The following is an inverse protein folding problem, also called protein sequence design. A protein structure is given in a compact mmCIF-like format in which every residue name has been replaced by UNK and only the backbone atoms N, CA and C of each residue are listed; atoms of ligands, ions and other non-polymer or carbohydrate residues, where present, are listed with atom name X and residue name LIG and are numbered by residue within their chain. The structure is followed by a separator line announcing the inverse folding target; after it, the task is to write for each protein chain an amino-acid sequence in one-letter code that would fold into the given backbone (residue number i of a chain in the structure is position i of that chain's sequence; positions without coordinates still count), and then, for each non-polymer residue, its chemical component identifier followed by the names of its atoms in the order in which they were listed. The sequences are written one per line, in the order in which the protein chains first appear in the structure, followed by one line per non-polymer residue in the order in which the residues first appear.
data_IF_723870681328
#
_entry.id   IF_723870681328
#
_cell.length_a   1.000
_cell.length_b   1.000
_cell.length_c   1.000
_cell.angle_alpha   90.00
_cell.angle_beta   90.00
_cell.angle_gamma   90.00
#
_symmetry.space_group_name_H-M   'P 1'
#
loop_
_entity.id
_entity.type
_entity.pdbx_description
1 polymer ?
#
# COMPACT_ATOMS: atom_id res chain seq x y z
N UNK A 1 -22.07 13.24 -9.60
CA UNK A 1 -23.22 13.38 -8.44
C UNK A 1 -23.35 11.59 -7.82
N UNK A 2 -21.56 10.92 -8.08
CA UNK A 2 -21.99 9.59 -7.63
C UNK A 2 -20.59 9.71 -7.06
N UNK A 3 -19.38 10.04 -7.21
CA UNK A 3 -17.76 10.21 -7.21
C UNK A 3 -17.32 10.39 -6.12
N UNK A 4 -18.20 10.30 -4.57
CA UNK A 4 -17.47 10.32 -3.50
C UNK A 4 -18.02 9.56 -2.10
N UNK A 5 -18.59 8.28 -2.71
CA UNK A 5 -19.11 7.72 -1.70
C UNK A 5 -18.94 6.19 -2.13
N UNK A 6 -18.00 5.51 -0.98
CA UNK A 6 -18.13 4.17 -0.80
C UNK A 6 -19.37 3.38 -0.88
N UNK A 7 -19.78 2.90 -1.73
CA UNK A 7 -21.02 2.00 -2.63
C UNK A 7 -20.58 0.71 -1.98
N UNK A 8 -21.48 -0.09 -1.02
CA UNK A 8 -21.71 -1.62 -1.02
C UNK A 8 -21.89 -2.10 -2.11
N UNK A 9 -21.57 -3.24 -2.67
CA UNK A 9 -21.29 -3.82 -4.06
C UNK A 9 -22.75 -4.52 -4.03
N UNK A 10 -23.36 -5.03 -2.60
CA UNK A 10 -25.02 -5.27 -2.66
C UNK A 10 -25.92 -4.08 -3.06
N UNK A 11 -25.56 -2.50 -2.98
CA UNK A 11 -26.45 -1.49 -3.32
C UNK A 11 -26.18 -0.75 -4.58
N UNK A 12 -24.64 -0.91 -5.25
CA UNK A 12 -25.02 -1.25 -6.47
C UNK A 12 -25.79 -2.24 -6.97
N UNK A 13 -26.13 -3.47 -7.35
CA UNK A 13 -26.70 -4.48 -7.70
C UNK A 13 -28.17 -4.02 -7.51
N UNK A 14 -28.50 -3.87 -6.60
CA UNK A 14 -30.42 -3.33 -6.12
C UNK A 14 -30.57 -1.93 -7.18
N UNK A 15 -29.54 -1.53 -7.11
CA UNK A 15 -29.52 -0.05 -8.23
C UNK A 15 -30.07 -0.65 -9.67
N UNK A 16 -28.90 -1.48 -9.77
CA UNK A 16 -29.21 -2.08 -11.36
C UNK A 16 -30.42 -2.87 -11.46
N UNK A 17 -31.12 -3.41 -10.50
CA UNK A 17 -32.50 -4.62 -10.76
C UNK A 17 -33.63 -3.35 -10.69
N UNK A 18 -33.07 -2.36 -9.77
CA UNK A 18 -34.23 -1.23 -10.15
C UNK A 18 -34.32 -0.22 -11.82
N UNK A 19 -33.13 -0.12 -11.67
CA UNK A 19 -33.39 0.27 -13.45
C UNK A 19 -33.99 -0.32 -14.34
N UNK A 20 -33.49 -1.53 -14.21
CA UNK A 20 -34.01 -2.79 -14.93
C UNK A 20 -35.74 -3.20 -14.72
N UNK A 21 -36.25 -2.67 -13.51
CA UNK A 21 -37.57 -2.54 -12.93
C UNK A 21 -38.62 -1.44 -13.61
N UNK A 22 -37.89 -0.41 -13.77
CA UNK A 22 -38.34 0.78 -14.66
C UNK A 22 -37.94 1.20 -15.65
N UNK A 23 -37.60 -0.34 -16.80
CA UNK A 23 -37.48 0.14 -18.26
C UNK A 23 -36.00 1.25 -18.33
N UNK A 24 -35.81 1.24 -17.69
CA UNK A 24 -34.41 1.86 -18.15
C UNK A 24 -33.15 1.07 -18.56
N UNK A 25 -32.92 1.02 -19.74
CA UNK A 25 -31.99 0.69 -20.58
C UNK A 25 -30.52 0.84 -20.00
N UNK A 26 -29.87 0.16 -19.10
CA UNK A 26 -28.78 1.00 -18.60
C UNK A 26 -27.79 0.26 -20.19
N UNK A 27 -27.16 1.44 -20.38
CA UNK A 27 -26.37 0.97 -22.14
C UNK A 27 -25.13 1.06 -21.14
N UNK A 28 -24.57 -0.19 -21.26
CA UNK A 28 -22.83 -0.44 -20.34
C UNK A 28 -21.93 0.14 -21.90
N UNK A 29 -21.51 1.54 -21.64
CA UNK A 29 -21.22 2.42 -22.31
C UNK A 29 -20.13 3.07 -21.18
N UNK A 30 -20.74 2.59 -20.31
CA UNK A 30 -19.64 2.45 -18.96
C UNK A 30 -19.15 1.08 -18.69
N UNK A 31 -18.44 0.78 -19.78
CA UNK A 31 -17.39 -0.09 -19.54
C UNK A 31 -16.46 0.47 -18.11
N UNK A 32 -16.44 -0.33 -16.81
CA UNK A 32 -15.45 0.81 -15.85
C UNK A 32 -14.42 0.29 -16.52
N UNK A 33 -13.77 1.77 -17.24
CA UNK A 33 -12.60 2.04 -17.70
C UNK A 33 -11.75 0.91 -18.15
N UNK A 34 -11.79 -0.21 -18.75
CA UNK A 34 -10.96 -1.03 -18.69
C UNK A 34 -9.94 -0.82 -19.66
N UNK A 35 -9.89 0.66 -20.29
CA UNK A 35 -8.82 1.31 -20.72
C UNK A 35 -7.30 1.74 -19.59
N UNK A 36 -8.46 1.67 -18.26
CA UNK A 36 -7.11 2.09 -17.42
C UNK A 36 -6.07 0.92 -16.66
N UNK A 37 -6.83 -0.07 -16.43
CA UNK A 37 -6.02 -1.45 -16.70
C UNK A 37 -5.47 -2.10 -17.67
N UNK A 38 -5.71 -2.23 -19.02
CA UNK A 38 -5.36 -2.09 -20.20
C UNK A 38 -4.01 -1.33 -20.44
N UNK A 39 -4.46 -0.31 -19.94
CA UNK A 39 -2.65 0.40 -19.84
C UNK A 39 -1.68 0.06 -18.99
N UNK A 40 -1.65 -0.98 -17.80
CA UNK A 40 -1.14 -1.89 -17.11
C UNK A 40 -0.63 -2.81 -18.09
N UNK A 41 -1.62 -3.86 -18.90
CA UNK A 41 -1.44 -4.62 -19.90
C UNK A 41 -0.27 -4.07 -21.33
N UNK A 42 -0.22 -2.41 -21.39
CA UNK A 42 0.52 -2.09 -22.58
C UNK A 42 1.70 -2.26 -22.17
N UNK A 43 1.97 -1.98 -20.66
CA UNK A 43 3.41 -1.85 -20.38
C UNK A 43 3.98 -3.29 -20.10
N UNK A 44 3.20 -4.77 -20.21
CA UNK A 44 3.73 -5.56 -20.23
C UNK A 44 3.56 -5.69 -21.55
N UNK A 45 3.24 -5.46 -22.93
CA UNK A 45 3.63 -5.92 -23.93
C UNK A 45 4.23 -5.13 -24.77
N UNK A 46 4.96 -4.53 -24.06
CA UNK A 46 5.97 -3.83 -24.76
C UNK A 46 7.74 -4.80 -24.61
N UNK A 47 7.10 -5.71 -24.20
CA UNK A 47 8.84 -6.63 -23.96
C UNK A 47 8.62 -7.87 -24.95
N UNK A 48 7.31 -8.52 -25.41
CA UNK A 48 7.53 -9.56 -25.78
C UNK A 48 6.31 -10.14 -27.08
N UNK A 49 7.04 -10.04 -28.35
CA UNK A 49 6.72 -10.30 -29.88
C UNK A 49 7.09 -12.02 -29.36
N UNK A 50 6.22 -12.94 -28.94
CA UNK A 50 6.20 -14.14 -28.53
C UNK A 50 5.54 -14.72 -28.50
N UNK A 51 4.25 -15.21 -29.54
CA UNK A 51 3.91 -16.25 -29.96
C UNK A 51 2.98 -16.83 -29.18
N UNK A 52 1.50 -17.19 -29.93
CA UNK A 52 0.28 -17.53 -29.27
C UNK A 52 0.78 -19.17 -29.61
N UNK A 53 1.78 -19.92 -28.82
CA UNK A 53 1.90 -21.52 -28.92
C UNK A 53 0.88 -22.33 -27.99
N UNK A 54 -0.13 -22.77 -28.29
CA UNK A 54 -0.99 -24.06 -27.53
C UNK A 54 0.19 -25.06 -27.39
N UNK A 55 1.84 -24.77 -26.53
CA UNK A 55 2.31 -25.98 -26.27
C UNK A 55 2.72 -25.74 -24.69
N UNK A 56 2.47 -27.34 -24.68
CA UNK A 56 2.32 -27.97 -23.05
C UNK A 56 3.62 -27.66 -22.64
N UNK A 57 3.36 -27.01 -21.44
CA UNK A 57 4.42 -26.76 -20.37
C UNK A 57 5.44 -28.09 -20.11
N UNK A 58 7.15 -27.71 -20.93
CA UNK A 58 7.75 -28.56 -21.14
C UNK A 58 8.24 -28.70 -19.60
N UNK A 59 8.23 -30.02 -19.32
CA UNK A 59 9.02 -30.45 -18.08
C UNK A 59 10.22 -30.65 -17.70
N UNK A 60 10.99 -30.41 -18.88
CA UNK A 60 12.33 -30.23 -19.64
C UNK A 60 13.43 -29.05 -18.71
N UNK A 61 12.39 -28.01 -18.06
CA UNK A 61 13.06 -26.95 -17.36
C UNK A 61 13.77 -27.13 -16.43
N UNK A 62 12.85 -28.37 -15.37
CA UNK A 62 12.65 -28.53 -14.34
C UNK A 62 13.78 -29.76 -14.02
N UNK A 63 14.65 -29.83 -15.00
CA UNK A 63 15.99 -30.84 -14.40
C UNK A 63 17.23 -30.19 -14.14
N UNK A 64 17.11 -29.25 -14.19
CA UNK A 64 18.49 -28.71 -13.58
C UNK A 64 19.16 -27.85 -12.81
N UNK A 65 18.06 -27.35 -11.79
CA UNK A 65 18.36 -26.64 -10.13
C UNK A 65 17.75 -27.30 -9.20
N UNK A 66 18.60 -27.09 -8.13
CA UNK A 66 18.31 -27.38 -6.77
C UNK A 66 17.15 -27.72 -5.91
N UNK A 67 16.76 -28.61 -5.51
CA UNK A 67 15.59 -29.21 -5.42
C UNK A 67 14.75 -28.48 -3.98
N UNK A 68 15.62 -26.92 -3.57
CA UNK A 68 14.66 -26.39 -2.91
C UNK A 68 14.20 -24.78 -3.38
N UNK A 69 13.81 -25.08 -4.36
CA UNK A 69 13.28 -23.73 -4.83
C UNK A 69 12.02 -23.94 -4.79
N UNK A 70 11.29 -23.32 -3.72
CA UNK A 70 9.60 -23.41 -3.62
C UNK A 70 8.69 -23.39 -4.71
N UNK A 71 9.36 -21.86 -5.62
CA UNK A 71 8.52 -21.68 -6.98
C UNK A 71 8.51 -23.54 -8.02
N UNK A 72 9.26 -24.42 -7.98
CA UNK A 72 9.69 -25.19 -8.63
C UNK A 72 9.12 -26.49 -7.43
N UNK A 73 8.71 -26.59 -6.54
CA UNK A 73 7.92 -27.37 -5.86
C UNK A 73 6.74 -27.23 -5.70
N UNK A 74 6.00 -25.79 -5.63
CA UNK A 74 4.83 -25.40 -6.77
C UNK A 74 4.15 -25.62 -8.00
N UNK A 75 4.85 -25.37 -8.61
CA UNK A 75 4.47 -25.80 -10.05
C UNK A 75 4.48 -27.15 -10.56
N UNK A 76 5.43 -27.83 -9.47
CA UNK A 76 5.60 -29.34 -9.62
C UNK A 76 3.74 -30.00 -9.06
N UNK A 77 3.36 -29.82 -7.94
CA UNK A 77 2.36 -29.66 -7.32
C UNK A 77 1.28 -29.77 -8.88
N UNK A 78 0.87 -28.19 -8.69
CA UNK A 78 0.38 -27.60 -9.83
C UNK A 78 -0.04 -28.82 -11.31
N UNK A 79 0.99 -29.27 -11.33
CA UNK A 79 1.92 -30.08 -12.87
C UNK A 79 0.70 -31.15 -12.75
N UNK A 80 0.15 -31.99 -11.55
CA UNK A 80 -0.18 -33.35 -10.90
C UNK A 80 -1.80 -33.11 -11.20
N UNK A 81 -2.25 -32.07 -11.40
CA UNK A 81 -3.82 -31.96 -11.59
C UNK A 81 -4.00 -31.79 -13.49
N UNK A 82 -4.83 -32.99 -13.76
CA UNK A 82 -5.44 -32.82 -15.33
C UNK A 82 -6.43 -31.78 -15.00
N UNK A 83 -5.81 -31.26 -16.64
CA UNK A 83 -7.20 -30.37 -17.13
C UNK A 83 -8.22 -30.34 -17.15
N UNK A 84 -9.43 -29.61 -16.84
CA UNK A 84 -11.01 -30.27 -17.52
C UNK A 84 -10.82 -30.18 -18.94
N UNK A 85 -12.30 -30.39 -19.05
CA UNK A 85 -12.78 -30.45 -20.55
C UNK A 85 -13.87 -29.35 -20.72
N UNK A 86 -14.47 -28.86 -21.03
CA UNK A 86 -15.58 -28.27 -21.43
C UNK A 86 -16.85 -29.04 -21.20
N UNK A 87 -17.27 -30.03 -21.14
CA UNK A 87 -18.35 -30.27 -20.57
C UNK A 87 -18.07 -30.52 -18.90
N UNK A 88 -16.63 -31.31 -18.40
CA UNK A 88 -16.48 -31.18 -17.27
C UNK A 88 -16.09 -29.99 -16.50
N UNK A 89 -15.96 -28.62 -17.15
CA UNK A 89 -16.34 -27.34 -16.66
C UNK A 89 -17.48 -26.87 -16.07
N UNK A 90 -18.48 -27.65 -17.32
CA UNK A 90 -20.35 -27.22 -17.31
C UNK A 90 -20.55 -28.15 -15.65
N UNK A 91 -20.47 -29.28 -15.62
CA UNK A 91 -20.69 -30.81 -14.98
C UNK A 91 -20.27 -29.81 -13.18
N UNK A 92 -18.85 -29.50 -13.34
CA UNK A 92 -18.37 -29.27 -11.67
C UNK A 92 -19.37 -27.32 -12.18
N UNK A 93 -19.58 -26.74 -12.39
CA UNK A 93 -20.58 -25.60 -12.53
C UNK A 93 -21.82 -25.72 -12.22
N UNK A 94 -22.65 -26.40 -12.29
CA UNK A 94 -23.53 -27.04 -12.48
C UNK A 94 -23.86 -27.48 -10.11
N UNK A 95 -22.63 -28.78 -10.83
CA UNK A 95 -22.76 -28.75 -8.93
C UNK A 95 -21.98 -27.82 -8.30
N UNK A 96 -21.25 -26.92 -8.31
CA UNK A 96 -21.48 -25.99 -7.26
C UNK A 96 -22.59 -24.57 -7.70
N UNK A 97 -23.16 -24.57 -7.86
CA UNK A 97 -24.23 -24.10 -7.89
C UNK A 97 -25.82 -24.50 -7.05
N UNK A 98 -25.75 -26.48 -6.80
CA UNK A 98 -26.18 -26.62 -5.82
C UNK A 98 -25.53 -26.83 -4.61
N UNK A 99 -24.17 -26.14 -4.27
CA UNK A 99 -23.54 -26.03 -2.94
C UNK A 99 -22.29 -27.03 -2.64
N UNK A 100 -22.09 -28.27 -4.02
CA UNK A 100 -21.08 -28.71 -3.70
C UNK A 100 -19.48 -28.31 -3.65
N UNK A 101 -18.91 -28.17 -2.30
CA UNK A 101 -17.52 -27.31 -2.16
C UNK A 101 -16.74 -28.10 -2.83
N UNK A 102 -16.72 -29.30 -3.02
CA UNK A 102 -15.66 -30.28 -3.43
C UNK A 102 -15.28 -29.92 -4.83
N UNK A 103 -16.79 -29.49 -6.04
CA UNK A 103 -16.78 -29.20 -7.34
C UNK A 103 -15.95 -27.92 -7.36
N UNK A 104 -16.02 -26.97 -6.46
CA UNK A 104 -15.49 -25.61 -6.65
C UNK A 104 -14.14 -25.64 -6.05
N UNK A 105 -13.70 -26.53 -5.04
CA UNK A 105 -12.03 -27.28 -4.89
C UNK A 105 -11.51 -27.50 -6.16
N UNK A 106 -12.40 -28.62 -7.12
CA UNK A 106 -11.66 -29.07 -7.98
C UNK A 106 -11.39 -28.65 -9.37
N UNK A 107 -12.61 -27.39 -9.44
CA UNK A 107 -12.66 -26.22 -10.13
C UNK A 107 -11.19 -25.12 -10.21
N UNK A 108 -11.12 -25.11 -9.40
CA UNK A 108 -9.81 -23.94 -9.05
C UNK A 108 -9.03 -24.93 -9.07
N UNK A 109 -8.62 -25.67 -9.00
CA UNK A 109 -7.52 -27.03 -8.80
C UNK A 109 -7.01 -27.25 -10.28
N UNK A 110 -7.51 -26.94 -11.09
CA UNK A 110 -7.61 -27.72 -12.09
C UNK A 110 -6.98 -26.17 -13.29
N UNK A 111 -7.14 -25.43 -12.56
CA UNK A 111 -7.05 -24.01 -13.33
C UNK A 111 -5.96 -23.11 -12.96
N UNK A 112 -5.43 -23.69 -11.86
CA UNK A 112 -4.01 -23.05 -10.95
C UNK A 112 -2.95 -22.64 -11.58
N UNK A 113 -3.11 -23.39 -13.06
CA UNK A 113 -1.84 -23.46 -14.31
C UNK A 113 -1.94 -22.30 -14.88
N UNK A 114 -3.62 -21.65 -15.26
CA UNK A 114 -4.04 -20.74 -15.90
C UNK A 114 -3.41 -18.88 -15.12
N UNK A 115 -3.77 -19.28 -13.73
CA UNK A 115 -3.05 -18.41 -12.83
C UNK A 115 -1.30 -18.52 -13.29
N UNK A 116 -0.49 -19.24 -13.21
CA UNK A 116 0.70 -18.92 -13.13
C UNK A 116 0.92 -18.16 -14.52
N UNK A 117 0.61 -18.63 -15.70
CA UNK A 117 0.54 -18.54 -17.17
C UNK A 117 0.46 -16.43 -16.57
N UNK A 118 -0.56 -16.09 -16.59
CA UNK A 118 -0.70 -14.54 -16.03
C UNK A 118 0.19 -13.88 -15.20
N UNK A 119 -0.16 -14.61 -14.24
CA UNK A 119 1.36 -14.07 -12.98
C UNK A 119 2.78 -13.88 -13.66
N UNK A 120 2.89 -14.19 -14.68
CA UNK A 120 4.79 -14.58 -15.41
C UNK A 120 4.97 -13.18 -16.23
N UNK A 121 3.40 -12.26 -17.06
CA UNK A 121 4.15 -11.40 -17.20
C UNK A 121 3.91 -10.26 -16.19
N UNK A 122 3.67 -10.52 -15.04
CA UNK A 122 3.73 -9.45 -14.28
C UNK A 122 5.19 -9.71 -13.13
N UNK A 123 5.56 -10.19 -13.91
CA UNK A 123 7.17 -10.35 -13.25
C UNK A 123 8.19 -9.23 -12.35
N UNK A 124 8.90 -8.92 -11.65
CA UNK A 124 10.07 -7.95 -12.20
C UNK A 124 9.20 -6.09 -11.42
N UNK A 125 7.95 -6.48 -11.08
CA UNK A 125 6.87 -4.97 -10.68
C UNK A 125 6.85 -4.72 -9.38
N UNK A 126 8.39 -5.40 -8.72
CA UNK A 126 8.18 -4.63 -7.45
C UNK A 126 7.56 -6.14 -6.14
N UNK A 127 7.15 -7.10 -6.90
CA UNK A 127 6.11 -8.21 -6.23
C UNK A 127 7.32 -9.23 -5.70
N UNK A 128 7.65 -10.49 -5.52
CA UNK A 128 7.96 -11.59 -5.60
C UNK A 128 7.16 -12.51 -6.67
N UNK A 129 7.52 -13.59 -7.54
CA UNK A 129 6.42 -14.11 -8.28
C UNK A 129 5.63 -15.41 -7.51
N UNK A 130 5.91 -15.90 -6.20
CA UNK A 130 5.22 -16.72 -6.04
C UNK A 130 4.02 -15.79 -5.27
N UNK A 131 4.42 -14.88 -4.82
CA UNK A 131 2.95 -13.41 -4.15
C UNK A 131 1.91 -13.45 -5.40
N UNK A 132 2.73 -12.84 -6.47
CA UNK A 132 2.01 -12.56 -6.99
C UNK A 132 0.62 -14.12 -7.67
N UNK A 133 1.54 -15.15 -8.03
CA UNK A 133 0.75 -16.45 -8.09
C UNK A 133 -0.46 -16.53 -6.75
N UNK A 134 -0.23 -15.87 -5.51
CA UNK A 134 -1.07 -15.98 -4.62
C UNK A 134 -1.96 -15.53 -4.63
N UNK A 135 -1.84 -14.21 -5.06
CA UNK A 135 -2.90 -13.02 -5.14
C UNK A 135 -3.98 -12.99 -6.61
N UNK A 136 -2.79 -13.62 -7.36
CA UNK A 136 -4.07 -14.33 -8.59
C UNK A 136 -4.51 -15.48 -8.43
N UNK A 137 -4.35 -16.27 -7.03
CA UNK A 137 -4.96 -17.56 -7.25
C UNK A 137 -6.31 -17.00 -5.88
N UNK A 138 -5.96 -15.85 -5.30
CA UNK A 138 -7.52 -15.25 -4.98
C UNK A 138 -8.35 -14.59 -5.56
N UNK A 139 -8.03 -14.67 -7.24
CA UNK A 139 -8.87 -13.63 -7.75
C UNK A 139 -9.61 -14.87 -8.78
N UNK A 140 -8.67 -16.12 -8.96
CA UNK A 140 -9.43 -17.50 -9.40
C UNK A 140 -10.36 -17.71 -8.38
N UNK A 141 -10.06 -17.73 -7.01
CA UNK A 141 -11.26 -18.34 -6.30
C UNK A 141 -12.74 -17.35 -6.26
N UNK A 142 -12.46 -15.97 -6.80
CA UNK A 142 -13.80 -15.46 -6.74
C UNK A 142 -14.37 -15.45 -8.55
N UNK A 143 -13.49 -15.98 -9.39
CA UNK A 143 -13.92 -15.91 -10.44
C UNK A 143 -14.68 -17.56 -10.52
N UNK A 144 -14.28 -18.43 -9.75
CA UNK A 144 -14.44 -19.42 -9.52
C UNK A 144 -16.35 -19.29 -8.37
N UNK A 145 -16.37 -18.68 -7.45
CA UNK A 145 -17.66 -18.29 -7.11
C UNK A 145 -19.12 -17.64 -7.95
N UNK A 146 -18.06 -16.33 -8.39
CA UNK A 146 -19.12 -15.81 -9.41
C UNK A 146 -19.48 -16.15 -11.23
N UNK A 147 -19.13 -17.27 -11.35
CA UNK A 147 -18.75 -18.20 -12.37
C UNK A 147 -20.45 -18.66 -12.99
N UNK A 148 -20.64 -18.16 -14.07
CA UNK A 148 -22.00 -18.34 -14.30
C UNK A 148 -21.89 -19.30 -15.74
N UNK A 149 -22.13 -20.24 -15.95
CA UNK A 149 -22.00 -21.49 -17.39
C UNK A 149 -23.07 -21.51 -18.35
N UNK A 150 -24.27 -20.56 -17.25
CA UNK A 150 -25.48 -20.00 -18.63
C UNK A 150 -25.49 -19.27 -19.76
N UNK A 151 -24.08 -18.41 -19.26
CA UNK A 151 -23.53 -17.78 -20.55
C UNK A 151 -22.93 -18.13 -21.54
N UNK A 152 -22.71 -19.40 -21.41
CA UNK A 152 -22.15 -20.03 -23.22
C UNK A 152 -20.59 -19.75 -23.00
N UNK A 153 -19.77 -18.78 -22.06
CA UNK A 153 -18.44 -18.70 -22.41
C UNK A 153 -17.43 -19.58 -21.08
N UNK A 154 -16.20 -19.75 -21.95
CA UNK A 154 -15.47 -20.96 -21.22
C UNK A 154 -14.90 -20.10 -20.02
N UNK A 155 -14.84 -20.90 -18.84
CA UNK A 155 -14.33 -20.12 -17.50
C UNK A 155 -13.36 -19.51 -17.77
N UNK A 156 -11.98 -19.84 -18.34
CA UNK A 156 -10.80 -19.35 -18.68
C UNK A 156 -10.73 -18.29 -19.23
N UNK A 157 -12.12 -17.75 -19.87
CA UNK A 157 -12.06 -16.28 -20.28
C UNK A 157 -12.71 -15.72 -19.29
N UNK A 158 -13.75 -15.96 -18.64
CA UNK A 158 -14.03 -15.23 -17.26
C UNK A 158 -12.97 -14.91 -16.18
N UNK A 159 -12.43 -16.03 -15.86
CA UNK A 159 -10.98 -16.05 -14.97
C UNK A 159 -9.78 -15.22 -14.92
N UNK A 160 -10.15 -15.28 -16.73
CA UNK A 160 -8.95 -14.18 -16.62
C UNK A 160 -9.06 -12.88 -16.08
N UNK A 161 -9.55 -12.06 -16.28
CA UNK A 161 -10.43 -10.87 -15.82
C UNK A 161 -10.08 -10.77 -14.63
N UNK A 162 -10.29 -11.63 -13.44
CA UNK A 162 -10.54 -11.63 -11.90
C UNK A 162 -9.25 -11.75 -11.59
N UNK A 163 -8.00 -12.75 -12.42
CA UNK A 163 -6.91 -13.05 -11.91
C UNK A 163 -6.08 -11.72 -12.19
N UNK A 164 -6.03 -10.89 -13.31
CA UNK A 164 -5.50 -10.15 -13.86
C UNK A 164 -5.94 -8.87 -13.04
N UNK A 165 -7.42 -8.36 -12.57
CA UNK A 165 -7.63 -7.52 -11.40
C UNK A 165 -7.11 -7.59 -10.27
N UNK A 166 -6.94 -8.78 -9.88
CA UNK A 166 -6.23 -9.07 -8.44
C UNK A 166 -5.22 -8.65 -8.46
N UNK A 167 -4.28 -9.68 -9.69
CA UNK A 167 -2.63 -9.29 -9.19
C UNK A 167 -2.64 -7.75 -9.49
N UNK A 168 -3.30 -7.23 -10.79
CA UNK A 168 -3.10 -5.71 -10.86
C UNK A 168 -2.85 -4.68 -9.73
N UNK A 169 -4.45 -4.99 -9.08
CA UNK A 169 -4.42 -4.27 -7.78
C UNK A 169 -3.46 -4.48 -6.62
N UNK A 170 -3.08 -5.68 -6.54
CA UNK A 170 -1.81 -6.19 -5.66
C UNK A 170 -0.46 -5.38 -5.94
N UNK A 171 -0.29 -5.89 -7.26
CA UNK A 171 1.17 -4.60 -7.22
C UNK A 171 0.84 -2.91 -6.92
N UNK A 172 -0.19 -2.50 -7.56
CA UNK A 172 -0.34 -1.01 -7.03
C UNK A 172 -0.50 -0.90 -5.66
N UNK A 173 -1.03 -2.06 -4.66
CA UNK A 173 -1.05 -1.54 -3.20
C UNK A 173 0.31 -1.98 -2.03
N UNK A 174 0.65 -2.83 -2.88
CA UNK A 174 1.84 -3.88 -1.98
C UNK A 174 3.22 -3.37 -2.58
N UNK A 175 3.67 -3.34 -3.87
CA UNK A 175 4.83 -3.40 -5.09
C UNK A 175 5.59 -2.41 -4.17
N UNK A 176 4.96 -1.32 -3.80
CA UNK A 176 5.82 0.02 -3.38
C UNK A 176 6.26 0.30 -2.09
N UNK A 177 7.73 0.12 -1.10
CA UNK A 177 8.11 0.72 -0.10
C UNK A 177 7.14 1.46 1.02
N UNK A 178 7.06 2.49 -0.07
CA UNK A 178 5.79 3.56 0.79
C UNK A 178 4.53 3.38 -0.05
N UNK A 179 3.79 2.82 0.48
CA UNK A 179 2.35 2.67 -0.07
C UNK A 179 1.73 3.92 -0.91
N UNK A 180 1.24 4.24 -2.05
CA UNK A 180 0.21 4.93 -2.56
C UNK A 180 -0.80 4.43 -2.71
N UNK A 181 -2.27 5.13 -2.73
CA UNK A 181 -3.62 4.51 -3.43
C UNK A 181 -3.50 4.55 -4.63
N UNK A 182 -4.67 3.66 -4.95
CA UNK A 182 -4.48 2.97 -6.36
C UNK A 182 -4.48 3.99 -7.72
N UNK A 183 -5.68 4.84 -6.81
CA UNK A 183 -6.33 5.83 -8.33
C UNK A 183 -4.34 6.86 -8.41
N UNK A 184 -3.50 7.04 -7.44
CA UNK A 184 -2.27 8.03 -7.92
C UNK A 184 -1.66 6.49 -8.70
N UNK A 185 -2.02 5.25 -8.42
CA UNK A 185 -0.46 4.61 -9.14
C UNK A 185 -1.20 4.66 -10.61
N UNK A 186 -2.37 4.24 -11.01
CA UNK A 186 -3.22 4.81 -12.09
C UNK A 186 -2.78 6.05 -12.79
N UNK A 187 -2.97 7.13 -12.45
CA UNK A 187 -2.31 8.66 -12.74
C UNK A 187 -0.84 8.58 -13.22
N UNK A 188 -0.23 8.03 -12.04
CA UNK A 188 1.07 7.36 -12.21
C UNK A 188 1.36 6.92 -13.56
N UNK A 189 1.02 5.92 -13.74
CA UNK A 189 0.76 4.91 -15.06
C UNK A 189 0.35 5.64 -16.25
N UNK A 190 -0.68 6.53 -16.12
CA UNK A 190 -1.01 7.37 -17.49
C UNK A 190 0.50 8.08 -17.73
N UNK A 191 1.16 9.24 -16.72
CA UNK A 191 1.70 10.01 -17.04
C UNK A 191 2.87 9.10 -17.61
N UNK A 192 3.73 8.32 -16.92
CA UNK A 192 4.54 7.60 -17.92
C UNK A 192 4.38 6.70 -19.56
N UNK A 193 3.04 6.40 -18.99
CA UNK A 193 2.26 6.10 -20.58
C UNK A 193 3.17 7.37 -22.05
N UNK A 194 2.16 8.21 -21.42
CA UNK A 194 2.09 9.62 -22.24
C UNK A 194 3.89 10.07 -22.33
N UNK A 195 4.88 10.18 -21.28
CA UNK A 195 5.95 10.64 -21.14
C UNK A 195 6.54 9.48 -22.14
N UNK A 196 6.48 8.13 -22.22
CA UNK A 196 7.08 7.39 -22.89
C UNK A 196 6.61 7.47 -24.76
N UNK A 197 5.42 7.93 -24.77
CA UNK A 197 4.67 8.13 -26.18
C UNK A 197 5.14 9.07 -26.79
N UNK A 198 6.03 10.33 -26.20
CA UNK A 198 6.58 11.75 -26.39
C UNK A 198 7.80 11.48 -26.75
N UNK A 199 8.74 10.43 -25.88
CA UNK A 199 10.10 10.39 -26.15
C UNK A 199 9.65 9.69 -27.44
N UNK A 200 9.17 8.84 -27.62
CA UNK A 200 9.70 8.47 -29.03
C UNK A 200 9.28 8.91 -30.02
N UNK A 201 8.24 10.10 -30.06
CA UNK A 201 7.73 11.01 -31.30
C UNK A 201 8.54 11.98 -31.00
N UNK A 202 9.75 12.68 -30.29
CA UNK A 202 10.38 13.62 -30.04
C UNK A 202 11.76 13.39 -30.11
N UNK A 203 12.35 12.15 -29.72
CA UNK A 203 13.82 11.49 -29.91
C UNK A 203 13.98 11.98 -28.11
N UNK A 204 13.55 12.87 -27.11
CA UNK A 204 14.15 13.40 -25.90
C UNK A 204 13.20 13.44 -24.99
N UNK A 205 13.64 13.28 -24.01
CA UNK A 205 12.52 13.23 -22.60
C UNK A 205 12.00 14.98 -22.96
N UNK A 206 10.45 14.17 -22.65
CA UNK A 206 9.65 15.07 -22.78
C UNK A 206 9.64 16.45 -21.31
N UNK A 207 8.99 17.68 -21.51
CA UNK A 207 9.05 18.26 -20.32
C UNK A 207 7.73 18.10 -19.81
N UNK A 208 7.33 18.58 -18.48
CA UNK A 208 6.15 18.77 -17.85
C UNK A 208 5.47 19.23 -18.30
N UNK A 209 5.50 20.02 -18.99
CA UNK A 209 4.42 21.08 -20.18
C UNK A 209 4.13 20.85 -21.17
N UNK A 210 4.56 19.67 -21.87
CA UNK A 210 4.00 19.06 -22.77
C UNK A 210 3.44 18.10 -22.77
N UNK A 211 3.91 16.79 -21.56
CA UNK A 211 2.89 15.90 -20.52
C UNK A 211 1.54 16.38 -20.14
N UNK A 212 1.76 17.43 -19.65
CA UNK A 212 0.58 18.30 -19.05
C UNK A 212 -0.60 18.49 -20.14
N UNK A 213 -0.04 19.10 -21.39
CA UNK A 213 -0.39 19.18 -22.80
C UNK A 213 -1.51 18.17 -22.92
N UNK A 214 -0.48 17.07 -23.10
CA UNK A 214 -1.41 16.04 -24.05
C UNK A 214 -1.93 15.05 -22.84
N UNK A 215 -2.00 15.31 -21.34
CA UNK A 215 -2.86 14.87 -20.70
C UNK A 215 -4.07 15.69 -20.12
N UNK A 216 -3.93 17.16 -20.77
CA UNK A 216 -5.37 18.03 -20.50
C UNK A 216 -5.29 18.33 -18.72
N UNK A 217 -4.10 18.21 -18.01
CA UNK A 217 -3.75 18.59 -16.17
C UNK A 217 -2.92 19.71 -16.20
N UNK A 218 -3.37 20.51 -14.94
CA UNK A 218 -2.28 21.52 -14.94
C UNK A 218 -0.80 20.87 -14.89
N UNK A 219 0.48 22.47 -15.41
CA UNK A 219 1.62 21.69 -15.36
C UNK A 219 2.11 21.31 -13.66
N UNK A 220 1.35 21.83 -12.78
CA UNK A 220 2.15 21.52 -11.45
C UNK A 220 1.33 20.88 -10.88
N UNK A 221 0.31 19.82 -11.45
CA UNK A 221 -0.22 18.51 -10.99
C UNK A 221 0.74 17.57 -11.54
N UNK A 222 1.25 17.53 -12.81
CA UNK A 222 2.09 16.51 -13.38
C UNK A 222 3.48 16.87 -12.78
N UNK A 223 4.06 18.14 -12.43
CA UNK A 223 5.21 18.08 -11.54
C UNK A 223 5.20 17.01 -9.96
N UNK A 224 3.61 17.67 -9.70
CA UNK A 224 3.49 17.05 -7.96
C UNK A 224 3.62 15.40 -8.12
N UNK A 225 2.96 14.62 -9.56
CA UNK A 225 2.28 13.37 -10.15
C UNK A 225 3.99 12.83 -10.06
N UNK A 226 5.06 13.35 -10.82
CA UNK A 226 6.42 13.23 -11.03
C UNK A 226 7.28 12.58 -9.94
N UNK A 227 7.05 13.81 -8.65
CA UNK A 227 7.75 13.31 -7.58
C UNK A 227 7.29 12.39 -6.98
N UNK A 228 5.86 11.97 -6.77
CA UNK A 228 5.54 11.14 -5.71
C UNK A 228 5.87 9.74 -6.49
N UNK A 229 5.75 9.93 -7.86
CA UNK A 229 6.18 8.97 -8.74
C UNK A 229 7.70 8.09 -8.72
N UNK A 230 8.27 8.73 -7.87
CA UNK A 230 10.13 8.24 -7.20
C UNK A 230 10.42 7.04 -6.72
N UNK A 231 10.98 6.26 -7.11
CA UNK A 231 11.31 5.62 -5.87
C UNK A 231 12.64 5.61 -4.62
N UNK A 232 12.10 5.49 -3.40
CA UNK A 232 12.92 5.42 -2.39
C UNK A 232 14.51 4.72 -2.90
N UNK A 233 15.66 5.76 -2.40
CA UNK A 233 17.37 4.95 -2.39
C UNK A 233 17.12 4.87 -1.44
N UNK A 234 18.09 3.43 -1.27
CA UNK A 234 19.03 2.39 -0.17
C UNK A 234 19.53 3.35 0.95
N UNK A 235 19.39 3.59 1.85
CA UNK A 235 20.71 4.16 2.53
C UNK A 235 21.91 3.11 2.41
N UNK A 236 21.68 2.15 2.41
CA UNK A 236 23.03 0.87 2.04
C UNK A 236 23.65 1.07 0.74
N UNK A 237 23.68 2.20 -0.42
CA UNK A 237 24.00 2.31 -1.21
C UNK A 237 25.10 3.33 -1.41
N UNK A 238 26.40 2.65 -1.73
CA UNK A 238 28.03 3.00 -1.53
C UNK A 238 27.74 4.26 -2.45
N UNK A 239 28.80 4.86 -1.72
CA UNK A 239 29.12 6.41 -2.06
C UNK A 239 30.99 6.19 -2.65
N UNK A 240 31.51 6.58 -3.65
CA UNK A 240 32.56 6.27 -3.85
C UNK A 240 33.28 5.54 -4.50
N UNK A 241 34.80 5.19 -4.73
CA UNK A 241 35.22 4.19 -4.97
C UNK A 241 35.65 3.20 -4.22
N UNK A 242 35.63 3.53 -3.13
CA UNK A 242 36.05 2.41 -2.08
C UNK A 242 34.75 2.57 -1.79
N UNK A 243 34.33 0.45 -1.19
CA UNK A 243 32.83 0.66 -0.77
C UNK A 243 32.89 0.77 0.78
N UNK A 244 33.28 1.74 1.12
CA UNK A 244 33.51 1.50 2.99
C UNK A 244 32.61 2.72 3.45
N UNK A 245 32.08 3.56 2.27
CA UNK A 245 31.33 4.63 2.64
C UNK A 245 29.82 4.64 1.97
N UNK A 246 28.95 5.17 2.92
CA UNK A 246 27.08 4.97 2.34
C UNK A 246 26.59 5.88 2.26
N UNK A 247 25.23 6.27 1.48
CA UNK A 247 24.48 6.90 1.56
C UNK A 247 24.07 8.00 3.14
N UNK A 248 23.84 6.30 3.86
CA UNK A 248 23.54 6.53 5.10
C UNK A 248 24.56 7.48 6.17
N UNK A 249 25.69 7.47 6.32
CA UNK A 249 26.71 7.59 6.28
C UNK A 249 26.82 9.25 6.80
N UNK A 250 26.29 9.98 5.36
CA UNK A 250 26.15 11.53 4.81
C UNK A 250 24.58 12.00 5.51
N UNK A 251 24.30 11.53 6.03
CA UNK A 251 23.08 11.98 6.25
C UNK A 251 22.90 12.79 8.17
N UNK A 252 22.88 13.74 8.08
CA UNK A 252 22.70 14.49 9.76
C UNK A 252 21.65 14.16 10.53
N UNK A 253 21.57 13.17 11.54
CA UNK A 253 20.56 13.80 12.49
C UNK A 253 20.41 14.78 13.29
N UNK A 254 18.86 15.80 12.52
CA UNK A 254 18.67 16.98 12.92
C UNK A 254 18.15 17.26 14.25
N UNK A 255 17.86 15.83 15.30
CA UNK A 255 16.89 15.78 16.71
C UNK A 255 17.99 15.62 17.37
N UNK A 256 19.48 15.04 17.08
CA UNK A 256 20.35 15.34 17.91
C UNK A 256 21.01 16.88 18.74
N UNK A 257 20.76 16.53 19.63
CA UNK A 257 21.22 18.18 20.51
C UNK A 257 22.40 18.18 20.26
N UNK A 258 23.53 19.55 20.12
CA UNK A 258 24.37 19.86 19.92
C UNK A 258 25.25 19.35 21.35
N UNK A 259 26.32 18.99 21.67
CA UNK A 259 27.02 18.89 22.83
C UNK A 259 26.84 20.29 23.74
N UNK A 260 27.03 21.27 23.29
CA UNK A 260 27.13 22.37 24.00
C UNK A 260 25.61 22.84 24.43
N UNK A 261 24.50 22.42 23.60
CA UNK A 261 23.30 22.62 23.77
C UNK A 261 23.03 21.59 25.13
N UNK A 262 23.24 20.41 24.90
CA UNK A 262 23.32 19.26 25.66
C UNK A 262 23.47 19.67 27.42
N UNK A 263 24.55 19.82 27.06
CA UNK A 263 25.37 20.65 28.73
C UNK A 263 24.65 21.78 29.52
N UNK A 264 24.49 22.88 28.50
CA UNK A 264 23.26 23.70 28.55
C UNK A 264 22.29 23.49 29.49
N UNK A 265 21.59 22.68 28.56
CA UNK A 265 20.38 22.23 29.26
C UNK A 265 20.32 21.23 31.03
N UNK A 266 21.27 20.74 30.87
CA UNK A 266 21.59 19.76 32.19
C UNK A 266 21.98 20.51 33.04
N UNK A 267 22.80 21.88 32.78
CA UNK A 267 23.15 22.57 33.65
C UNK A 267 21.85 23.64 34.27
N UNK A 268 21.32 24.02 33.54
CA UNK A 268 19.61 24.87 33.86
C UNK A 268 18.69 23.78 34.34
N UNK A 269 18.91 22.34 34.17
CA UNK A 269 18.22 21.52 35.00
C UNK A 269 18.54 21.32 36.57
N UNK A 270 19.87 21.17 36.66
CA UNK A 270 20.70 21.68 37.52
C UNK A 270 20.63 22.66 38.66
N UNK A 271 20.58 24.16 37.95
CA UNK A 271 20.07 25.23 38.43
C UNK A 271 18.60 25.35 39.01
N UNK A 272 17.37 25.04 38.16
CA UNK A 272 16.20 24.45 38.57
C UNK A 272 16.43 23.56 39.74
N UNK A 273 16.77 22.82 39.83
CA UNK A 273 16.59 21.48 40.72
C UNK A 273 16.98 22.45 42.23
N UNK A 274 18.17 22.90 41.80
CA UNK A 274 18.45 24.18 43.52
C UNK A 274 17.73 24.94 44.25
N UNK A 275 17.50 25.62 43.08
CA UNK A 275 15.86 26.42 43.24
C UNK A 275 14.91 26.00 43.63
N UNK A 276 14.34 24.71 43.07
CA UNK A 276 13.20 24.02 43.85
C UNK A 276 13.37 23.42 45.10
N UNK A 277 14.81 22.79 45.40
CA UNK A 277 15.40 22.59 47.15
C UNK A 277 15.09 23.49 48.23
N UNK A 278 15.33 25.01 47.35
CA UNK A 278 14.94 25.59 48.55
C UNK A 278 13.15 25.78 49.43
N UNK A 279 12.55 25.37 48.61
CA UNK A 279 11.30 25.49 48.68
C UNK A 279 10.84 24.77 49.81
N UNK A 280 9.72 24.60 50.37
CA UNK A 280 9.13 22.92 51.08
C UNK A 280 8.89 22.27 50.30
N UNK A 281 8.91 21.06 50.82
CA UNK A 281 9.18 19.65 50.15
C UNK A 281 7.12 19.26 49.35
N UNK A 282 6.35 20.23 49.76
CA UNK A 282 5.06 20.41 49.57
C UNK A 282 4.85 21.24 48.00
N UNK A 283 5.32 22.46 48.44
CA UNK A 283 5.63 23.37 47.56
C UNK A 283 6.59 22.37 45.91
N UNK A 284 8.25 22.47 46.61
CA UNK A 284 8.56 21.51 45.12
C UNK A 284 7.60 20.29 44.71
N UNK A 285 7.38 19.58 45.66
CA UNK A 285 6.11 18.33 44.27
C UNK A 285 5.33 18.80 43.92
N UNK A 286 4.52 20.36 44.12
CA UNK A 286 3.69 20.22 43.43
C UNK A 286 4.45 21.20 42.06
N UNK A 287 5.04 21.63 42.40
CA UNK A 287 5.69 22.48 40.93
C UNK A 287 6.73 21.69 40.08
N UNK A 288 6.77 20.28 40.91
CA UNK A 288 7.34 19.39 39.64
C UNK A 288 6.67 18.77 38.98
N UNK A 289 5.43 18.18 39.45
CA UNK A 289 4.40 17.58 38.62
C UNK A 289 3.21 18.47 37.54
N UNK A 290 2.85 20.05 38.55
CA UNK A 290 2.47 20.77 37.20
C UNK A 290 3.24 20.86 36.18
N UNK A 291 4.86 21.04 36.01
CA UNK A 291 5.48 21.79 35.73
C UNK A 291 5.91 20.55 34.29
N UNK A 292 5.66 19.27 35.00
CA UNK A 292 6.25 18.02 34.73
C UNK A 292 7.96 18.07 34.36
N UNK A 293 8.73 17.87 35.61
CA UNK A 293 10.26 18.34 35.33
C UNK A 293 10.94 16.89 36.04
N UNK A 294 10.26 16.06 36.23
CA UNK A 294 10.43 14.58 36.29
C UNK A 294 10.71 13.66 34.92
N UNK A 295 9.26 13.42 34.78
CA UNK A 295 8.45 13.00 33.51
C UNK A 295 7.75 13.47 32.55
N UNK A 296 8.35 14.92 32.33
CA UNK A 296 8.19 15.56 31.21
C UNK A 296 6.62 15.87 31.00
N UNK A 297 5.68 15.29 31.52
CA UNK A 297 4.06 15.14 31.08
C UNK A 297 3.65 16.54 32.22
N UNK A 298 3.65 17.87 31.61
CA UNK A 298 2.64 18.82 32.68
C UNK A 298 1.50 18.18 33.08
N UNK A 299 0.71 18.36 34.41
CA UNK A 299 -0.21 17.92 34.86
C UNK A 299 -1.30 19.34 35.48
N UNK A 300 -2.49 18.84 35.10
CA UNK A 300 -3.53 20.36 35.33
C UNK A 300 -3.68 20.20 36.84
N UNK A 301 -4.14 21.56 37.47
CA UNK A 301 -4.58 21.99 38.98
C UNK A 301 -5.40 20.87 39.39
N UNK A 302 -6.31 20.28 38.94
CA UNK A 302 -7.17 19.25 39.20
C UNK A 302 -6.39 17.93 39.74
N UNK A 303 -5.80 17.34 38.62
CA UNK A 303 -5.09 16.05 38.71
C UNK A 303 -4.33 15.84 39.93
N UNK A 304 -3.46 17.52 39.80
CA UNK A 304 -2.35 17.48 41.14
C UNK A 304 -3.39 17.57 42.15
N UNK A 305 -4.34 18.18 42.22
CA UNK A 305 -5.38 18.33 43.22
C UNK A 305 -5.84 16.75 43.78
N UNK A 306 -5.88 16.45 43.00
CA UNK A 306 -6.38 14.62 43.30
C UNK A 306 -5.29 13.96 43.90
N UNK A 307 -4.00 14.03 43.10
CA UNK A 307 -2.73 13.40 43.91
C UNK A 307 -2.71 13.53 45.42
N UNK A 308 -3.11 15.11 45.85
CA UNK A 308 -2.42 15.13 46.83
C UNK A 308 -3.94 15.10 48.21
N UNK A 309 -4.88 14.69 47.55
CA UNK A 309 -5.75 14.96 48.24
C UNK A 309 -6.57 16.68 48.35
N UNK A 310 -6.74 17.18 48.03
CA UNK A 310 -6.67 18.79 48.01
C UNK A 310 -7.56 19.46 46.64
N UNK A 311 -8.09 20.59 46.88
CA UNK A 311 -9.36 20.99 46.19
C UNK A 311 -8.01 21.70 45.04
N UNK A 312 -8.87 21.94 43.49
CA UNK A 312 -7.76 22.57 42.80
C UNK A 312 -7.52 24.14 43.38
N UNK A 313 -8.25 24.62 44.25
CA UNK A 313 -7.90 26.09 44.54
C UNK A 313 -7.03 26.11 45.42
N UNK A 314 -6.58 25.12 46.23
CA UNK A 314 -5.84 25.12 47.32
C UNK A 314 -4.23 24.87 46.64
N UNK A 315 -4.16 24.31 45.40
CA UNK A 315 -2.88 23.78 44.65
C UNK A 315 -3.01 24.75 44.29
N UNK A 316 -3.62 26.05 43.22
CA UNK A 316 -3.25 27.18 42.74
C UNK A 316 -2.79 28.09 43.52
N UNK A 317 -3.03 27.99 44.88
CA UNK A 317 -2.74 29.02 46.00
C UNK A 317 -1.35 28.30 46.26
N UNK A 318 -1.00 27.19 46.32
CA UNK A 318 0.23 26.61 46.75
C UNK A 318 0.97 26.85 45.96
N UNK A 319 0.93 26.30 44.54
CA UNK A 319 1.56 27.09 42.91
C UNK A 319 2.13 28.65 43.18
N UNK A 320 1.07 29.69 43.28
CA UNK A 320 1.26 30.69 43.61
C UNK A 320 2.09 31.35 44.64
N UNK A 321 1.94 30.76 45.79
CA UNK A 321 2.52 31.34 46.58
C UNK A 321 4.40 30.64 46.40
N UNK A 322 4.75 29.57 45.85
CA UNK A 322 5.56 29.24 45.83
C UNK A 322 6.56 29.72 44.58
N UNK A 323 6.20 30.15 43.26
CA UNK A 323 6.54 31.29 42.44
C UNK A 323 6.56 32.27 42.93
N UNK A 324 6.21 33.25 44.08
CA UNK A 324 6.35 33.91 44.56
C UNK A 324 7.57 33.95 45.33
N UNK A 325 7.92 33.33 46.24
CA UNK A 325 9.48 32.73 47.03
C UNK A 325 10.25 32.66 45.82
N UNK A 326 9.83 31.99 44.78
CA UNK A 326 11.13 31.54 43.50
C UNK A 326 11.85 33.57 43.11
N UNK A 327 10.42 34.10 43.12
CA UNK A 327 10.52 35.35 42.17
C UNK A 327 11.19 36.55 42.92
N UNK A 328 11.78 36.40 44.72
CA UNK A 328 12.48 37.20 45.67
C UNK A 328 13.69 37.17 44.89
N UNK A 329 14.09 38.40 45.20
CA UNK A 329 15.59 38.92 44.85
C UNK A 329 16.63 38.15 45.24
N UNK A 330 16.49 37.66 46.38
CA UNK A 330 17.38 37.09 46.95
C UNK A 330 17.89 35.30 46.83
N UNK A 331 16.83 34.56 46.06
CA UNK A 331 16.81 33.39 45.05
C UNK A 331 17.03 33.23 44.04
N UNK A 332 16.80 34.77 43.21
CA UNK A 332 17.25 34.72 41.67
C UNK A 332 18.23 34.44 41.55
#
# INVERSE_FOLDING_TARGET
ALEDSDYDVDQIDRFYEKCAANGIEIIDDIVPDTDTYADLDDLADAGDDLVDTDDGYDSSLVDGIAIDDPVKIYLKEIGRVPLLTPDEEIELAQRMKNGDSAAKKRLAEANLRLVVSIAKRYGGRGMSFLDLIQEGNLGLIKAVEKFDYTKGFKFSTYATWWIRQSITRAIADQARTIRIPVHMVETITKVKKISSQLLHQNGRDPTPDEIAAALDMPVDRVREIMRIAQDPVSLETPIGEEEDSHLGDFIPDENAPEPTEAASQVLLKEQINQVLSTLTEREEKVLRLRFGLEDGRSRTLEEVGQMFNVTRERIRQIEAKALRKLRHPNRS
#
